data_IF_065361322582
#
_entry.id   IF_065361322582
#
_cell.length_a   1.000
_cell.length_b   1.000
_cell.length_c   1.000
_cell.angle_alpha   90.00
_cell.angle_beta   90.00
_cell.angle_gamma   90.00
#
_symmetry.space_group_name_H-M   'P 1'
#
loop_
_entity.id
_entity.type
_entity.pdbx_description
1 polymer ?
#
# COMPACT_ATOMS: atom_id res chain seq x y z
N UNK A 1 -2.29 8.68 -4.21
CA UNK A 1 -2.63 7.59 -4.82
C UNK A 1 -2.11 7.50 -6.48
N UNK A 2 -1.35 6.27 -5.66
CA UNK A 2 -0.52 4.94 -6.80
C UNK A 2 -2.10 4.52 -8.16
N UNK A 3 -1.46 4.83 -9.40
CA UNK A 3 -2.22 4.98 -10.78
C UNK A 3 -1.21 3.90 -11.37
N UNK A 4 -1.80 3.02 -11.83
CA UNK A 4 -0.72 2.29 -12.82
C UNK A 4 -2.04 1.43 -13.93
N UNK A 5 -2.16 1.98 -15.37
CA UNK A 5 -2.99 1.36 -16.58
C UNK A 5 -4.25 2.28 -16.12
N UNK A 6 -4.37 3.65 -15.15
CA UNK A 6 -5.80 4.10 -15.13
C UNK A 6 -6.43 3.55 -13.78
N UNK A 7 -6.22 2.56 -13.48
CA UNK A 7 -6.81 2.22 -11.84
C UNK A 7 -6.10 2.55 -10.72
N UNK A 8 -6.66 2.95 -9.37
CA UNK A 8 -6.08 2.66 -8.06
C UNK A 8 -5.28 1.47 -7.50
N UNK A 9 -3.91 1.79 -7.54
CA UNK A 9 -3.29 -0.09 -6.53
C UNK A 9 -3.86 0.32 -5.13
N UNK A 10 -4.03 1.75 -4.60
CA UNK A 10 -3.99 1.66 -3.89
C UNK A 10 -4.88 3.21 -3.20
N UNK A 11 -4.91 3.86 -2.05
CA UNK A 11 -5.20 4.82 -1.09
C UNK A 11 -4.53 5.23 -0.13
N UNK A 12 -3.53 5.91 0.08
CA UNK A 12 -3.27 5.95 0.99
C UNK A 12 -3.11 7.21 1.78
N UNK A 13 -2.95 7.58 2.95
CA UNK A 13 -3.55 9.07 3.51
C UNK A 13 -1.78 9.41 3.72
N UNK A 14 -1.54 10.97 3.63
CA UNK A 14 0.16 11.37 3.47
C UNK A 14 -0.25 12.36 4.50
N UNK A 15 0.43 12.55 5.75
CA UNK A 15 0.80 13.55 6.37
C UNK A 15 2.35 13.90 6.37
N UNK A 16 2.59 15.56 6.34
CA UNK A 16 3.59 15.58 6.22
C UNK A 16 4.49 15.13 5.32
N UNK A 17 4.24 15.10 3.95
CA UNK A 17 4.57 14.32 2.89
C UNK A 17 5.21 12.90 3.30
N UNK A 18 4.46 12.13 3.86
CA UNK A 18 4.74 11.08 3.91
C UNK A 18 3.64 9.81 4.50
N UNK A 19 3.76 8.83 4.29
CA UNK A 19 2.84 8.19 4.09
C UNK A 19 2.55 7.95 5.66
N UNK A 20 0.97 7.76 6.09
CA UNK A 20 0.64 7.72 7.40
C UNK A 20 -0.05 6.42 7.43
N UNK A 21 -0.81 6.32 6.16
CA UNK A 21 -2.23 5.16 6.63
C UNK A 21 -2.50 4.77 5.42
N UNK A 22 -2.59 3.61 5.48
CA UNK A 22 -3.56 3.52 3.63
C UNK A 22 -5.26 2.57 4.44
N UNK A 23 -6.24 3.37 3.27
CA UNK A 23 -7.39 3.10 3.73
C UNK A 23 -7.85 2.08 2.74
N UNK A 24 -7.22 1.50 1.55
CA UNK A 24 -7.96 0.59 0.58
C UNK A 24 -6.63 0.27 -0.61
N UNK A 25 -6.31 -1.01 -0.35
CA UNK A 25 -5.64 -1.59 -1.89
C UNK A 25 -7.07 -2.29 -2.54
N UNK A 26 -5.87 -2.43 -3.85
CA UNK A 26 -7.21 -3.26 -5.43
C UNK A 26 -6.27 -3.89 -6.02
N UNK A 27 -6.99 -5.22 -6.17
CA UNK A 27 -6.17 -5.77 -7.46
C UNK A 27 -6.33 -5.12 -8.66
N UNK A 28 -6.32 -5.50 -9.86
CA UNK A 28 -6.07 -5.53 -10.98
C UNK A 28 -7.45 -5.33 -11.84
N UNK A 29 -8.63 -5.93 -11.08
CA UNK A 29 -9.72 -6.06 -11.45
C UNK A 29 -10.76 -5.12 -10.19
N UNK A 30 -9.92 -4.48 -9.79
CA UNK A 30 -10.58 -3.13 -8.60
C UNK A 30 -11.15 -4.19 -7.48
N UNK A 31 -10.74 -5.45 -7.08
CA UNK A 31 -11.38 -6.23 -6.31
C UNK A 31 -10.60 -5.71 -4.41
N UNK A 32 -11.02 -5.33 -3.55
CA UNK A 32 -10.72 -4.95 -2.21
C UNK A 32 -9.44 -6.08 -1.56
N UNK A 33 -8.17 -5.64 -1.34
CA UNK A 33 -7.71 -6.46 -0.89
C UNK A 33 -6.75 -5.91 0.32
N UNK A 34 -6.28 -7.06 1.51
CA UNK A 34 -6.11 -6.85 2.69
C UNK A 34 -4.35 -5.69 2.35
N UNK A 35 -3.79 -4.44 3.15
CA UNK A 35 -3.02 -3.91 2.88
C UNK A 35 -1.69 -4.08 3.11
N UNK A 36 -1.90 -5.33 4.24
CA UNK A 36 -0.91 -5.36 5.61
C UNK A 36 -1.03 -4.47 6.80
N UNK A 37 -0.42 -4.26 8.05
CA UNK A 37 -0.87 -3.82 9.02
C UNK A 37 0.30 -2.35 8.94
N UNK A 38 0.30 -1.37 7.87
CA UNK A 38 0.55 -0.24 7.91
C UNK A 38 -0.39 0.59 8.71
N UNK A 39 0.38 0.96 9.59
CA UNK A 39 -0.57 2.65 10.69
C UNK A 39 0.55 3.26 11.45
N UNK A 40 -0.16 4.56 11.52
CA UNK A 40 0.34 5.61 12.05
C UNK A 40 1.99 5.79 11.06
N UNK A 41 1.82 5.37 10.26
CA UNK A 41 3.97 5.95 9.47
C UNK A 41 4.51 4.12 9.75
N UNK A 42 3.78 3.47 10.68
CA UNK A 42 4.95 1.90 10.81
C UNK A 42 4.13 0.94 10.75
N UNK A 43 4.52 -0.26 9.82
CA UNK A 43 4.47 -1.71 9.81
C UNK A 43 4.41 -2.01 8.39
N UNK A 44 4.29 -2.68 7.82
CA UNK A 44 4.20 -3.48 6.38
C UNK A 44 3.04 -3.10 5.19
N UNK A 45 3.60 -2.82 4.44
CA UNK A 45 2.28 -2.47 3.13
C UNK A 45 2.87 -3.49 1.94
N UNK A 46 1.86 -4.51 1.89
CA UNK A 46 1.76 -6.14 0.75
C UNK A 46 1.40 -5.13 -0.43
N UNK A 47 2.26 -5.88 -1.17
CA UNK A 47 2.50 -5.48 -2.60
C UNK A 47 2.15 -6.92 -3.44
N UNK A 48 0.70 -7.00 -4.15
CA UNK A 48 0.50 -8.21 -5.21
C UNK A 48 0.83 -7.92 -6.45
N UNK A 49 0.81 -9.07 -6.96
CA UNK A 49 0.97 -9.44 -8.80
C UNK A 49 -0.16 -8.95 -9.02
N UNK A 50 -0.58 -8.98 -10.69
CA UNK A 50 -1.16 -9.17 -11.50
C UNK A 50 -2.77 -10.22 -11.19
N UNK A 51 -1.89 -11.22 -10.75
CA UNK A 51 -3.33 -12.45 -10.28
C UNK A 51 -3.70 -12.43 -8.79
N UNK A 52 -3.08 -11.47 -8.06
CA UNK A 52 -3.47 -11.32 -6.56
C UNK A 52 -2.26 -12.08 -5.65
N UNK A 53 -1.39 -11.98 -5.84
CA UNK A 53 -0.51 -13.10 -5.28
C UNK A 53 0.66 -12.03 -4.51
N UNK A 54 0.55 -12.48 -3.45
CA UNK A 54 1.62 -11.51 -2.71
C UNK A 54 3.08 -11.92 -3.07
N UNK A 55 3.74 -10.75 -3.63
CA UNK A 55 5.52 -10.91 -4.12
C UNK A 55 6.52 -10.00 -3.39
N UNK A 56 5.76 -8.74 -2.61
CA UNK A 56 6.77 -8.33 -1.65
C UNK A 56 5.83 -7.69 -0.50
N UNK A 57 6.88 -7.33 0.78
CA UNK A 57 6.33 -6.40 1.97
C UNK A 57 7.31 -5.61 2.02
N UNK A 58 6.93 -4.18 2.07
CA UNK A 58 7.95 -3.36 2.17
C UNK A 58 7.37 -2.74 4.01
N UNK A 59 8.48 -3.03 4.59
CA UNK A 59 8.54 -2.25 5.69
C UNK A 59 8.65 -0.53 5.99
N UNK A 60 8.20 0.01 6.78
CA UNK A 60 8.08 1.46 7.48
C UNK A 60 8.04 1.45 8.63
N UNK A 61 9.04 2.30 8.73
CA UNK A 61 9.32 3.03 10.16
C UNK A 61 9.13 4.44 10.56
N UNK A 62 7.94 5.54 10.62
CA UNK A 62 7.93 6.85 10.65
C UNK A 62 7.39 7.41 9.59
N UNK A 63 6.91 6.25 8.23
CA UNK A 63 6.29 7.07 7.18
C UNK A 63 7.73 6.52 5.99
N UNK A 64 9.22 6.11 6.61
CA UNK A 64 10.10 6.20 6.29
C UNK A 64 10.05 4.30 5.70
N UNK A 65 10.79 4.17 4.51
CA UNK A 65 10.74 2.63 3.88
C UNK A 65 12.23 2.19 4.84
N UNK A 66 12.43 0.87 4.78
CA UNK A 66 13.03 0.51 6.10
C UNK A 66 13.49 -0.66 5.32
N UNK A 67 14.18 -0.92 5.15
CA UNK A 67 15.08 -2.35 3.95
C UNK A 67 15.79 -3.30 5.24
#
# INVERSE_FOLDING_TARGET
MFIKNGKPKSIINFEKNKPKNIEKCFDKKSNILYCGPFNNGNGEIYIYDENGNLISKDHFKNGEFVN
#
